data_IF_153443241819
#
_entry.id   IF_153443241819
#
_cell.length_a   1.000
_cell.length_b   1.000
_cell.length_c   1.000
_cell.angle_alpha   90.00
_cell.angle_beta   90.00
_cell.angle_gamma   90.00
#
_symmetry.space_group_name_H-M   'P 1'
#
loop_
_entity.id
_entity.type
_entity.pdbx_description
1 polymer ?
#
# COMPACT_ATOMS: atom_id res chain seq x y z
N UNK A 1 9.14 14.18 11.99
CA UNK A 1 7.60 12.47 12.35
C UNK A 1 8.58 11.61 11.73
N UNK A 2 8.65 10.24 12.38
CA UNK A 2 8.95 9.33 11.39
C UNK A 2 8.45 8.13 10.78
N UNK A 3 8.04 8.82 9.55
CA UNK A 3 7.09 7.97 8.64
C UNK A 3 7.26 6.35 8.09
N UNK A 4 6.40 5.57 7.73
CA UNK A 4 6.94 4.40 6.95
C UNK A 4 5.57 4.28 5.81
N UNK A 5 6.28 3.95 4.84
CA UNK A 5 5.58 3.74 3.31
C UNK A 5 4.92 2.09 3.53
N UNK A 6 3.78 1.64 3.11
CA UNK A 6 3.07 0.87 3.11
C UNK A 6 2.07 0.43 2.04
N UNK A 7 2.76 -0.78 1.36
CA UNK A 7 2.48 -1.12 -0.12
C UNK A 7 1.82 -2.39 -0.09
N UNK A 8 0.59 -2.30 -0.16
CA UNK A 8 0.01 -3.70 -0.61
C UNK A 8 0.25 -3.94 -1.91
N UNK A 9 0.19 -5.14 -2.03
CA UNK A 9 0.54 -5.77 -3.26
C UNK A 9 -0.33 -7.21 -3.16
N UNK A 10 -0.62 -7.29 -4.77
CA UNK A 10 -1.78 -8.56 -4.79
C UNK A 10 -1.04 -9.30 -5.88
N UNK A 11 -0.76 -10.63 -5.22
CA UNK A 11 -0.65 -11.71 -6.15
C UNK A 11 -1.68 -12.85 -6.44
N UNK A 12 -2.30 -12.95 -8.09
CA UNK A 12 -3.24 -14.12 -7.97
C UNK A 12 -2.58 -15.27 -8.83
N UNK A 13 -3.22 -16.47 -8.56
CA UNK A 13 -2.70 -17.83 -9.26
C UNK A 13 -2.98 -17.56 -10.48
N UNK A 14 -3.44 -17.02 -11.54
CA UNK A 14 -3.66 -16.76 -13.19
C UNK A 14 -3.69 -15.75 -13.58
N UNK A 15 -3.19 -15.08 -14.58
CA UNK A 15 -3.76 -14.28 -15.24
C UNK A 15 -5.41 -14.13 -15.52
N UNK A 16 -6.16 -12.76 -15.18
CA UNK A 16 -7.66 -12.33 -15.72
C UNK A 16 -8.12 -12.84 -16.41
N UNK A 17 -8.56 -13.52 -17.20
CA UNK A 17 -9.88 -13.94 -18.43
C UNK A 17 -10.24 -12.67 -18.00
N UNK A 18 -10.50 -12.44 -19.36
CA UNK A 18 -11.80 -11.08 -19.58
C UNK A 18 -13.31 -11.66 -19.16
N UNK A 19 -13.71 -11.64 -18.40
CA UNK A 19 -15.28 -11.70 -18.28
C UNK A 19 -15.30 -12.95 -16.95
N UNK A 20 -14.61 -13.14 -16.38
CA UNK A 20 -14.62 -13.87 -15.13
C UNK A 20 -14.60 -13.36 -13.85
N UNK A 21 -15.95 -13.66 -12.86
CA UNK A 21 -16.26 -12.68 -11.86
C UNK A 21 -15.10 -13.78 -10.80
N UNK A 22 -13.82 -13.10 -10.80
CA UNK A 22 -13.15 -13.11 -9.49
C UNK A 22 -13.00 -12.62 -8.65
N UNK A 23 -13.44 -12.74 -6.86
CA UNK A 23 -13.74 -11.71 -6.16
C UNK A 23 -12.43 -10.85 -5.78
N UNK A 24 -12.28 -10.03 -6.70
CA UNK A 24 -10.78 -9.10 -6.87
C UNK A 24 -11.45 -7.93 -6.64
N UNK A 25 -10.66 -7.85 -5.15
CA UNK A 25 -10.99 -6.18 -4.69
C UNK A 25 -10.11 -5.54 -5.30
N UNK A 26 -8.91 -5.97 -5.51
CA UNK A 26 -7.97 -4.91 -6.86
C UNK A 26 -8.27 -5.14 -8.14
N UNK A 27 -8.12 -4.30 -8.82
CA UNK A 27 -8.51 -3.95 -10.41
C UNK A 27 -7.17 -4.51 -10.97
N UNK A 28 -5.86 -5.09 -10.18
CA UNK A 28 -4.73 -5.10 -11.25
C UNK A 28 -4.07 -6.22 -10.19
N UNK A 29 -4.67 -7.17 -10.03
CA UNK A 29 -3.89 -8.20 -10.00
C UNK A 29 -2.68 -8.85 -10.58
N UNK A 30 -1.32 -8.82 -10.02
CA UNK A 30 -0.06 -9.73 -10.47
C UNK A 30 -0.39 -10.89 -10.27
N UNK A 31 -0.50 -12.03 -11.94
CA UNK A 31 0.03 -13.25 -11.68
C UNK A 31 1.18 -13.41 -11.15
N UNK A 32 0.96 -14.59 -10.36
CA UNK A 32 2.17 -15.04 -9.89
C UNK A 32 3.58 -15.30 -10.81
N UNK A 33 3.06 -15.81 -11.97
CA UNK A 33 3.97 -15.85 -13.47
C UNK A 33 4.45 -15.11 -13.59
N UNK A 34 4.20 -13.50 -13.30
CA UNK A 34 4.58 -12.69 -13.88
C UNK A 34 5.07 -11.65 -13.35
N UNK A 35 6.75 -10.35 -13.36
CA UNK A 35 7.27 -9.89 -12.71
C UNK A 35 6.38 -9.20 -11.82
N UNK A 36 5.47 -8.30 -12.52
CA UNK A 36 4.29 -7.33 -12.06
C UNK A 36 5.20 -6.05 -12.21
N UNK A 37 4.73 -4.94 -11.72
CA UNK A 37 4.52 -3.42 -11.24
C UNK A 37 5.81 -3.13 -9.98
N UNK A 38 5.35 -3.66 -8.69
CA UNK A 38 6.42 -3.45 -7.93
C UNK A 38 7.74 -3.51 -7.52
N UNK A 39 9.06 -4.17 -8.85
CA UNK A 39 9.80 -3.85 -9.00
C UNK A 39 9.95 -2.01 -9.61
N UNK A 40 9.37 -1.70 -10.43
CA UNK A 40 8.84 -0.36 -11.20
C UNK A 40 9.09 0.90 -9.56
N UNK A 41 8.32 0.41 -8.64
CA UNK A 41 7.61 1.16 -7.29
C UNK A 41 8.76 1.12 -6.37
N UNK A 42 10.01 -0.30 -6.36
CA UNK A 42 10.96 0.08 -5.66
C UNK A 42 11.91 0.57 -6.10
N UNK A 43 12.20 0.91 -7.62
CA UNK A 43 13.36 1.39 -7.99
C UNK A 43 12.96 2.47 -8.45
N UNK A 44 11.83 3.38 -8.41
CA UNK A 44 11.83 5.09 -7.97
C UNK A 44 11.76 5.30 -6.69
N UNK A 45 11.89 4.52 -5.50
CA UNK A 45 11.53 4.95 -4.18
C UNK A 45 13.39 4.92 -3.87
N UNK A 46 14.43 4.18 -4.18
CA UNK A 46 15.83 4.16 -3.80
C UNK A 46 15.85 5.81 -4.37
N UNK A 47 15.64 6.56 -4.86
CA UNK A 47 16.03 8.05 -4.72
C UNK A 47 15.20 8.86 -4.13
N UNK A 48 14.25 8.58 -3.33
CA UNK A 48 13.40 9.39 -2.30
C UNK A 48 14.42 9.38 -0.97
N UNK A 49 14.54 11.08 -0.80
CA UNK A 49 15.03 11.33 0.21
C UNK A 49 14.36 10.81 1.36
N UNK A 50 15.32 10.51 2.62
CA UNK A 50 14.73 10.37 3.69
C UNK A 50 13.87 9.40 4.32
N UNK A 51 13.61 8.70 3.33
CA UNK A 51 12.82 7.23 3.74
C UNK A 51 13.74 6.25 4.45
N UNK A 52 12.66 5.71 5.58
CA UNK A 52 13.08 4.70 6.24
C UNK A 52 12.65 3.23 6.33
N UNK A 53 11.54 2.92 6.80
CA UNK A 53 10.94 1.12 6.65
C UNK A 53 10.09 1.32 5.41
N UNK A 54 10.12 0.31 4.78
CA UNK A 54 8.98 0.28 3.74
C UNK A 54 8.06 -0.91 4.43
N UNK A 55 7.09 -1.30 4.35
CA UNK A 55 6.31 -2.48 5.04
C UNK A 55 5.18 -2.65 3.85
N UNK A 56 5.79 -3.97 3.07
CA UNK A 56 5.16 -4.66 1.12
C UNK A 56 4.22 -5.72 2.12
N UNK A 57 2.76 -5.45 2.20
CA UNK A 57 1.55 -6.16 2.55
C UNK A 57 1.27 -6.95 1.35
N UNK A 58 1.82 -8.33 1.42
CA UNK A 58 1.46 -9.42 0.16
C UNK A 58 -0.14 -9.67 0.75
N UNK A 59 -1.17 -9.38 -0.59
CA UNK A 59 -2.14 -9.95 -0.64
C UNK A 59 -2.32 -10.81 -1.58
N UNK A 60 -3.14 -12.57 -1.39
CA UNK A 60 -2.85 -13.24 -2.48
C UNK A 60 -4.29 -14.52 -2.13
N UNK A 61 -4.13 -15.24 -2.89
CA UNK A 61 -5.78 -16.45 -3.19
C UNK A 61 -4.85 -17.06 -2.11
N UNK A 62 -5.68 -17.47 -1.00
CA UNK A 62 -5.29 -18.77 -0.14
C UNK A 62 -4.04 -20.04 -0.74
N UNK A 63 -4.84 -20.43 -2.05
CA UNK A 63 -3.82 -21.34 -2.82
C UNK A 63 -2.74 -20.90 -3.13
N UNK A 64 -2.22 -19.53 -2.94
CA UNK A 64 -1.25 -19.61 -3.48
C UNK A 64 0.00 -18.77 -2.46
N UNK A 65 -0.50 -18.28 -1.41
CA UNK A 65 -0.15 -17.66 -0.23
C UNK A 65 1.86 -17.71 0.02
N UNK A 66 2.11 -19.06 0.33
CA UNK A 66 3.51 -19.47 0.60
C UNK A 66 4.31 -18.74 -0.48
N UNK A 67 3.63 -18.95 -1.79
CA UNK A 67 4.55 -19.19 -3.08
C UNK A 67 4.63 -17.44 -3.04
N UNK A 68 3.25 -16.66 -3.24
CA UNK A 68 3.32 -15.23 -3.56
C UNK A 68 4.05 -14.54 -2.32
N UNK A 69 4.27 -14.99 -1.40
CA UNK A 69 5.42 -14.00 0.13
C UNK A 69 6.50 -14.48 -0.55
N UNK A 70 7.09 -15.98 -1.31
CA UNK A 70 8.59 -15.79 -1.45
C UNK A 70 8.67 -15.11 -2.92
N UNK A 71 8.08 -15.27 -4.09
CA UNK A 71 8.13 -14.36 -4.85
C UNK A 71 8.28 -12.84 -4.26
N UNK A 72 7.50 -11.90 -3.34
CA UNK A 72 7.68 -10.81 -3.34
C UNK A 72 8.61 -10.78 -2.26
N UNK A 73 9.63 -11.25 -1.34
CA UNK A 73 10.62 -10.91 -1.18
C UNK A 73 11.64 -11.63 -2.23
N UNK A 74 11.65 -12.38 -2.95
CA UNK A 74 12.58 -12.64 -4.08
C UNK A 74 12.66 -11.15 -5.03
N UNK A 75 11.48 -10.40 -5.20
CA UNK A 75 12.02 -9.34 -5.54
C UNK A 75 12.35 -7.74 -4.55
N UNK A 76 12.15 -8.13 -3.26
CA UNK A 76 12.18 -6.99 -2.61
C UNK A 76 13.87 -7.38 -2.09
N UNK A 77 14.45 -8.41 -2.17
CA UNK A 77 15.74 -9.04 -1.94
C UNK A 77 16.89 -8.20 -3.56
N UNK A 78 16.04 -7.87 -4.10
CA UNK A 78 17.12 -7.10 -4.99
C UNK A 78 16.85 -5.41 -5.10
N UNK A 79 16.63 -5.37 -4.29
CA UNK A 79 16.91 -3.48 -4.07
C UNK A 79 17.09 -3.73 -2.44
N UNK A 80 18.68 -3.79 -2.32
CA UNK A 80 19.00 -4.36 -1.19
C UNK A 80 19.52 -2.58 0.12
N UNK A 81 19.15 -1.89 -0.93
CA UNK A 81 19.69 -0.64 -0.63
C UNK A 81 18.10 0.07 0.90
N UNK A 82 17.13 -0.54 0.46
CA UNK A 82 15.66 -0.20 0.65
C UNK A 82 15.61 -0.70 2.13
N UNK A 83 15.21 -0.81 3.41
CA UNK A 83 15.04 -1.09 4.45
C UNK A 83 13.09 -1.72 4.45
N UNK A 84 12.84 -2.95 3.68
CA UNK A 84 11.74 -3.50 3.30
C UNK A 84 11.31 -5.03 3.62
N UNK A 85 10.27 -4.22 4.77
CA UNK A 85 10.00 -5.96 5.39
C UNK A 85 8.52 -6.32 4.53
N UNK A 86 8.39 -7.44 3.75
CA UNK A 86 7.85 -8.36 3.34
C UNK A 86 6.87 -8.56 4.90
N UNK A 87 5.39 -8.74 4.71
CA UNK A 87 4.20 -8.96 5.56
C UNK A 87 3.22 -9.56 4.64
N UNK A 88 3.52 -10.72 5.27
CA UNK A 88 2.03 -11.72 4.52
C UNK A 88 1.24 -12.84 5.61
N UNK A 89 0.56 -13.73 5.82
CA UNK A 89 -0.11 -14.97 6.25
C UNK A 89 0.73 -14.72 7.74
N UNK A 90 2.34 -14.98 8.40
CA UNK A 90 2.59 -15.56 9.00
C UNK A 90 2.50 -14.19 10.53
N UNK A 91 3.46 -13.26 9.56
CA UNK A 91 3.47 -11.91 10.25
C UNK A 91 1.77 -11.49 10.51
N UNK A 92 0.45 -11.66 10.16
CA UNK A 92 -0.50 -11.50 10.67
C UNK A 92 -0.86 -12.42 11.71
N UNK A 93 -1.04 -13.66 11.12
CA UNK A 93 -1.49 -14.63 12.60
C UNK A 93 -0.33 -14.35 13.74
N UNK A 94 0.92 -13.76 13.97
CA UNK A 94 1.58 -12.98 15.12
C UNK A 94 0.47 -11.74 15.28
N UNK A 95 0.14 -11.08 14.83
CA UNK A 95 -0.80 -9.83 15.36
C UNK A 95 -2.29 -10.41 15.72
N UNK A 96 -2.62 -11.43 15.23
CA UNK A 96 -4.20 -11.72 15.67
C UNK A 96 -4.12 -12.45 17.02
N UNK A 97 -3.09 -13.19 17.22
CA UNK A 97 -2.36 -14.23 17.95
C UNK A 97 -2.27 -12.78 19.30
N UNK A 98 -2.04 -11.68 19.40
CA UNK A 98 -1.49 -10.52 20.21
C UNK A 98 -2.93 -9.86 20.43
N UNK A 99 -3.67 -9.91 19.42
CA UNK A 99 -5.07 -8.91 19.63
C UNK A 99 -6.02 -9.88 20.33
N UNK A 100 -6.05 -11.55 20.50
CA UNK A 100 -6.24 -12.21 21.30
C UNK A 100 -5.98 -12.08 22.67
N UNK A 101 -4.25 -11.78 22.81
CA UNK A 101 -4.31 -12.01 24.19
C UNK A 101 -4.30 -10.75 24.87
N UNK A 102 -5.06 -9.65 23.87
CA UNK A 102 -5.01 -7.97 24.35
C UNK A 102 -6.49 -8.08 24.97
N UNK A 103 -7.73 -9.10 24.63
CA UNK A 103 -8.74 -8.99 24.64
C UNK A 103 -9.73 -8.39 23.79
N UNK A 104 -8.99 -8.29 22.36
CA UNK A 104 -9.49 -7.69 20.94
C UNK A 104 -9.62 -8.39 19.90
N UNK A 105 -9.79 -9.74 20.00
CA UNK A 105 -10.34 -10.69 19.32
C UNK A 105 -11.58 -10.61 18.92
N UNK A 106 -12.56 -9.33 18.96
CA UNK A 106 -13.86 -9.24 18.03
C UNK A 106 -13.50 -8.09 17.23
N UNK A 107 -11.88 -7.49 16.93
CA UNK A 107 -11.26 -6.52 15.93
C UNK A 107 -10.66 -7.05 15.09
N UNK A 108 -10.30 -8.57 15.31
CA UNK A 108 -9.32 -9.35 14.65
C UNK A 108 -9.92 -9.20 12.66
N UNK A 109 -11.42 -9.42 12.67
CA UNK A 109 -12.16 -9.13 11.29
C UNK A 109 -11.44 -7.66 10.23
N UNK A 110 -11.26 -7.16 11.52
CA UNK A 110 -10.87 -5.63 11.02
C UNK A 110 -9.59 -5.23 10.59
N UNK A 111 -8.96 -6.58 10.32
CA UNK A 111 -7.54 -6.69 10.16
C UNK A 111 -7.20 -7.99 8.91
N UNK A 112 -6.75 -7.57 8.20
CA UNK A 112 -6.18 -9.13 7.42
C UNK A 112 -5.57 -8.38 6.09
N UNK A 113 -5.62 -9.72 5.14
CA UNK A 113 -4.74 -9.29 4.16
C UNK A 113 -6.11 -10.49 3.07
N UNK A 114 -7.00 -9.59 3.53
CA UNK A 114 -7.91 -9.70 1.88
C UNK A 114 -8.88 -8.38 1.93
N UNK A 115 -9.90 -7.80 1.24
CA UNK A 115 -10.34 -6.86 1.36
C UNK A 115 -9.40 -5.39 1.61
N UNK A 116 -10.15 -4.51 0.93
CA UNK A 116 -9.56 -2.99 0.57
C UNK A 116 -9.39 -2.81 2.24
N UNK A 117 -10.39 -2.30 2.44
CA UNK A 117 -9.88 -1.61 4.37
C UNK A 117 -9.47 -2.56 5.04
N UNK A 118 -9.67 -3.70 5.62
CA UNK A 118 -8.86 -4.57 6.23
C UNK A 118 -7.14 -4.38 6.48
N UNK A 119 -6.79 -4.74 4.76
CA UNK A 119 -5.38 -4.59 4.49
C UNK A 119 -4.99 -3.13 4.85
N UNK A 120 -5.35 -2.35 4.38
CA UNK A 120 -5.13 -0.70 5.00
C UNK A 120 -4.77 -0.45 6.65
N UNK A 121 -5.95 -0.88 7.44
CA UNK A 121 -5.79 -1.46 8.95
C UNK A 121 -5.08 -2.19 9.42
N UNK A 122 -4.34 -3.01 8.92
CA UNK A 122 -3.46 -3.98 9.16
C UNK A 122 -2.16 -2.92 8.85
N UNK A 123 -2.08 -2.02 7.89
CA UNK A 123 -0.77 -1.27 7.70
C UNK A 123 -0.83 -0.14 8.31
N UNK A 124 -2.31 -0.01 9.05
CA UNK A 124 -1.82 1.25 10.19
C UNK A 124 -1.10 0.60 11.61
N UNK A 125 -2.20 -0.66 12.18
CA UNK A 125 -1.47 -1.35 13.51
C UNK A 125 -0.35 -2.18 13.19
N UNK A 126 0.22 -2.27 12.55
CA UNK A 126 1.59 -2.62 11.84
C UNK A 126 2.35 -0.98 12.30
N UNK A 127 2.25 -0.38 11.63
CA UNK A 127 3.21 1.25 11.57
C UNK A 127 2.88 1.29 13.00
N UNK A 128 2.10 1.48 14.18
CA UNK A 128 1.92 1.87 14.96
C UNK A 128 2.15 0.79 16.03
N UNK A 129 2.80 0.04 15.70
CA UNK A 129 3.24 -1.37 17.11
C UNK A 129 4.33 -1.60 16.79
N UNK A 130 5.21 -1.15 15.63
CA UNK A 130 6.63 -0.91 14.99
C UNK A 130 7.00 0.58 15.60
N UNK A 131 6.16 1.82 15.78
CA UNK A 131 6.80 2.92 16.73
C UNK A 131 6.69 3.78 15.93
N UNK A 132 5.74 3.69 14.41
CA UNK A 132 5.91 4.77 13.33
C UNK A 132 5.09 5.91 13.90
N UNK A 133 4.59 7.38 13.67
CA UNK A 133 3.91 8.06 14.03
C UNK A 133 3.33 8.74 12.68
N UNK A 134 3.27 8.15 11.46
CA UNK A 134 2.86 8.77 10.20
C UNK A 134 2.87 7.58 9.68
N UNK A 135 1.76 7.11 8.45
CA UNK A 135 1.83 6.74 7.25
C UNK A 135 1.69 6.88 5.81
N UNK A 136 2.74 6.28 4.73
CA UNK A 136 2.58 6.90 3.36
C UNK A 136 1.80 5.38 2.93
N UNK A 137 0.82 5.41 2.71
CA UNK A 137 0.06 4.73 1.62
C UNK A 137 0.78 4.65 0.08
N UNK A 138 1.42 3.64 -0.63
CA UNK A 138 1.26 3.60 -2.26
C UNK A 138 0.89 2.36 -2.71
N UNK A 139 -0.07 2.41 -3.69
CA UNK A 139 -0.56 1.24 -4.91
C UNK A 139 0.86 0.60 -5.50
N UNK A 140 0.86 -0.52 -5.46
CA UNK A 140 2.22 -0.95 -6.49
C UNK A 140 2.91 -0.58 -7.78
N UNK A 141 1.81 -0.83 -8.16
CA UNK A 141 1.42 0.15 -9.68
C UNK A 141 2.14 1.60 -9.85
N UNK A 142 2.36 2.61 -8.65
CA UNK A 142 2.59 3.98 -8.39
C UNK A 142 4.30 3.55 -8.77
N UNK A 143 4.77 5.18 -9.42
CA UNK A 143 5.88 5.36 -9.81
C UNK A 143 6.27 6.47 -8.86
N UNK A 144 7.59 7.23 -7.96
CA UNK A 144 7.89 8.33 -7.82
C UNK A 144 8.81 8.94 -7.90
N UNK A 145 8.90 9.94 -9.22
CA UNK A 145 9.75 10.67 -9.81
C UNK A 145 10.58 11.65 -9.02
N UNK A 146 9.84 12.53 -7.80
CA UNK A 146 10.16 13.19 -7.10
C UNK A 146 11.09 12.89 -5.47
N UNK A 147 12.16 13.40 -5.86
CA UNK A 147 13.41 12.85 -4.32
C UNK A 147 13.05 13.39 -3.10
N UNK A 148 12.01 14.27 -3.52
CA UNK A 148 11.19 15.35 -1.77
C UNK A 148 9.98 14.65 -1.59
N UNK A 149 9.49 13.54 -2.71
CA UNK A 149 8.47 13.24 -2.33
C UNK A 149 7.62 12.74 -0.70
N UNK A 150 8.67 12.59 0.05
CA UNK A 150 8.29 12.03 1.67
C UNK A 150 7.95 13.27 2.41
N UNK A 151 9.61 14.29 2.17
CA UNK A 151 8.86 15.96 2.75
C UNK A 151 7.55 16.50 2.20
N UNK A 152 7.17 16.12 1.15
CA UNK A 152 6.16 16.82 0.33
C UNK A 152 4.89 16.04 1.09
N UNK A 153 4.90 14.98 1.28
CA UNK A 153 3.67 13.89 1.47
C UNK A 153 3.27 14.25 3.04
N UNK A 154 4.54 14.89 3.73
CA UNK A 154 4.30 14.47 5.33
C UNK A 154 4.15 16.19 5.54
N UNK A 155 4.23 17.12 4.82
CA UNK A 155 3.93 18.55 4.40
C UNK A 155 2.47 18.66 5.20
N UNK A 156 2.48 19.47 6.52
CA UNK A 156 1.17 20.04 7.02
C UNK A 156 0.63 18.80 7.99
N UNK A 157 1.31 17.56 8.24
CA UNK A 157 0.50 16.52 8.24
C UNK A 157 0.17 16.84 10.35
N UNK A 158 -0.07 16.78 11.20
CA UNK A 158 -0.29 16.75 12.41
C UNK A 158 -0.45 18.12 12.49
N UNK A 159 -0.49 19.08 11.39
CA UNK A 159 -0.93 20.88 11.97
C UNK A 159 -2.35 21.16 12.09
N UNK A 160 -2.57 22.34 12.27
CA UNK A 160 -4.12 22.88 12.65
C UNK A 160 -4.57 23.69 11.26
N UNK A 161 -5.26 23.42 10.65
CA UNK A 161 -6.11 24.58 9.75
C UNK A 161 -6.05 26.31 10.26
N UNK A 162 -6.41 26.88 9.35
CA UNK A 162 -6.59 28.19 10.10
C UNK A 162 -7.98 28.39 10.65
N UNK A 163 -8.85 27.26 10.88
CA UNK A 163 -10.11 26.97 11.46
C UNK A 163 -9.91 25.94 12.70
N UNK A 164 -8.80 25.74 12.85
CA UNK A 164 -8.35 25.32 14.57
C UNK A 164 -8.72 23.65 14.20
N UNK A 165 -8.82 23.07 13.04
CA UNK A 165 -9.10 21.22 12.90
C UNK A 165 -7.58 21.41 12.26
N UNK A 166 -7.39 19.44 13.08
CA UNK A 166 -6.08 18.87 12.87
C UNK A 166 -6.16 18.53 11.19
N UNK A 167 -4.86 18.78 10.24
CA UNK A 167 -4.97 17.67 9.64
C UNK A 167 -4.14 16.20 9.89
N UNK A 168 -5.18 15.12 9.76
CA UNK A 168 -4.71 14.01 10.17
C UNK A 168 -4.49 12.92 8.89
N UNK A 169 -5.07 13.63 7.93
CA UNK A 169 -4.83 12.40 6.64
C UNK A 169 -4.70 13.52 5.42
N UNK A 170 -4.08 13.50 4.51
CA UNK A 170 -3.90 14.50 3.19
C UNK A 170 -4.01 12.83 2.19
N UNK A 171 -4.60 13.39 0.77
CA UNK A 171 -4.48 12.40 -0.52
C UNK A 171 -3.53 13.23 -1.45
N UNK A 172 -3.00 12.52 -2.10
CA UNK A 172 -2.25 13.27 -3.07
C UNK A 172 -3.41 12.93 -4.54
N UNK A 173 -2.37 13.44 -5.70
CA UNK A 173 -2.88 12.99 -6.89
C UNK A 173 -1.39 12.62 -7.77
N UNK A 174 -1.90 11.64 -8.81
CA UNK A 174 -1.08 11.46 -9.78
C UNK A 174 -0.96 11.96 -11.31
N UNK A 175 0.24 12.06 -11.92
CA UNK A 175 0.54 12.49 -13.02
C UNK A 175 0.32 11.29 -13.97
N UNK A 176 -0.50 11.76 -15.06
CA UNK A 176 -1.21 10.80 -16.17
C UNK A 176 0.65 11.14 -17.17
N UNK A 177 1.17 9.74 -18.49
CA UNK A 177 2.00 9.55 -19.27
C UNK A 177 1.75 11.36 -19.89
N UNK A 178 1.00 12.25 -20.16
CA UNK A 178 0.92 13.60 -20.53
C UNK A 178 1.67 14.70 -19.27
N UNK A 179 2.12 14.58 -18.08
CA UNK A 179 2.23 15.47 -17.42
C UNK A 179 1.36 15.88 -16.55
N UNK A 180 -0.24 15.29 -16.84
CA UNK A 180 -1.37 16.31 -16.22
C UNK A 180 -2.28 15.26 -14.90
N UNK A 181 -2.30 16.14 -14.02
CA UNK A 181 -3.20 15.47 -12.94
C UNK A 181 -4.81 15.56 -13.42
N UNK A 182 -4.74 16.22 -14.45
CA UNK A 182 -6.64 15.95 -15.03
C UNK A 182 -6.68 14.23 -15.50
N UNK A 183 -7.49 13.99 -15.54
CA UNK A 183 -8.21 12.62 -16.04
C UNK A 183 -8.59 12.99 -17.07
N UNK A 184 -8.39 12.49 -18.17
CA UNK A 184 -9.04 12.55 -19.17
C UNK A 184 -10.20 12.43 -19.30
N UNK A 185 -11.02 11.73 -18.31
CA UNK A 185 -12.75 11.08 -18.97
C UNK A 185 -13.14 11.32 -19.25
N UNK A 186 -13.94 10.23 -20.22
CA UNK A 186 -15.26 11.05 -20.76
C UNK A 186 -15.99 12.08 -20.53
N UNK A 187 -16.33 13.16 -20.78
CA UNK A 187 -17.45 14.05 -20.32
C UNK A 187 -18.59 13.59 -19.98
N UNK A 188 -18.82 13.09 -19.04
CA UNK A 188 -19.35 12.45 -18.06
C UNK A 188 -20.15 13.51 -17.26
N UNK A 189 -21.36 14.11 -16.83
CA UNK A 189 -21.69 15.18 -16.43
C UNK A 189 -21.39 14.97 -14.62
N UNK A 190 -21.09 13.91 -14.48
CA UNK A 190 -20.94 13.75 -12.96
C UNK A 190 -19.67 14.11 -12.90
N UNK A 191 -18.56 14.62 -13.78
CA UNK A 191 -17.31 14.82 -13.60
C UNK A 191 -16.98 16.65 -13.35
N UNK A 192 -18.21 17.39 -13.08
CA UNK A 192 -18.45 18.54 -13.38
C UNK A 192 -18.59 18.67 -12.04
N UNK A 193 -18.73 18.08 -11.11
CA UNK A 193 -18.72 18.30 -9.60
C UNK A 193 -18.06 18.49 -8.67
N UNK A 194 -16.86 17.83 -9.54
CA UNK A 194 -15.56 17.70 -8.72
C UNK A 194 -14.36 18.06 -9.58
N UNK A 195 -14.63 19.43 -10.04
CA UNK A 195 -13.60 20.38 -10.35
C UNK A 195 -13.64 21.60 -9.77
#
# INVERSE_FOLDING_TARGET
>A
MNPVIVIPTFVSARRRKEGGSVLTTYDHATPISQPGELPRLLASLQKVRGLGQILVLVVSEPSIEMQAVEKIQGVVSRYSTLNALVVGAPELALVQQRMEQLGLGKLQKEIGLAGYGAVRNLGLVLADVLGFDSVVFLDDDEVIDDADFLQKAMYGLGKLTKKGIPILAKTGFYFNSEGSYLSKSQDKWYNHFWQ
#
